data_IF_920495034838
#
_entry.id   IF_920495034838
#
_cell.length_a   1.000
_cell.length_b   1.000
_cell.length_c   1.000
_cell.angle_alpha   90.00
_cell.angle_beta   90.00
_cell.angle_gamma   90.00
#
_symmetry.space_group_name_H-M   'P 1'
#
loop_
_entity.id
_entity.type
_entity.pdbx_description
1 polymer ?
#
# COMPACT_ATOMS: atom_id res chain seq x y z
N UNK A 1 15.64 13.34 -22.17
CA UNK A 1 13.53 13.47 -21.90
C UNK A 1 13.16 14.07 -20.50
N UNK A 2 12.41 14.96 -20.48
CA UNK A 2 11.93 15.46 -19.31
C UNK A 2 10.82 14.35 -18.71
N UNK A 3 10.98 13.83 -17.75
CA UNK A 3 9.73 12.53 -17.06
C UNK A 3 8.01 13.45 -16.58
N UNK A 4 8.31 14.52 -15.61
CA UNK A 4 7.83 15.61 -15.47
C UNK A 4 7.49 16.73 -15.31
N UNK A 5 7.05 17.01 -16.35
CA UNK A 5 6.90 18.32 -17.44
C UNK A 5 6.02 19.79 -16.16
N UNK A 6 6.29 20.76 -16.27
CA UNK A 6 5.69 21.92 -15.44
C UNK A 6 4.18 21.40 -14.77
N UNK A 7 3.62 21.54 -16.06
CA UNK A 7 2.04 21.46 -15.64
C UNK A 7 1.41 19.91 -15.18
N UNK A 8 2.26 18.49 -15.67
CA UNK A 8 2.34 17.51 -14.44
C UNK A 8 2.80 17.81 -12.95
N UNK A 9 4.06 18.60 -12.63
CA UNK A 9 4.84 19.02 -11.37
C UNK A 9 3.76 19.86 -11.29
N UNK A 10 2.67 20.79 -11.49
CA UNK A 10 1.64 21.40 -10.96
C UNK A 10 0.59 20.44 -10.15
N UNK A 11 0.42 19.53 -11.29
CA UNK A 11 -0.42 18.72 -10.70
C UNK A 11 -0.47 17.83 -9.89
N UNK A 12 0.88 16.99 -9.44
CA UNK A 12 1.10 16.43 -8.84
C UNK A 12 1.44 17.36 -7.29
N UNK A 13 1.93 17.89 -7.01
CA UNK A 13 2.31 18.57 -5.99
C UNK A 13 0.80 19.40 -5.66
N UNK A 14 -0.08 19.59 -6.17
CA UNK A 14 -1.41 19.87 -6.13
C UNK A 14 -1.86 18.98 -5.74
N UNK A 15 -1.62 17.93 -5.89
CA UNK A 15 -2.09 16.69 -4.93
C UNK A 15 -1.20 16.29 -3.82
N UNK A 16 0.03 16.54 -3.58
CA UNK A 16 0.79 15.74 -2.62
C UNK A 16 0.64 17.27 -1.42
N UNK A 17 0.15 18.33 -2.03
CA UNK A 17 -0.50 19.60 -0.51
C UNK A 17 -1.74 19.14 0.08
N UNK A 18 -2.59 18.09 -0.48
CA UNK A 18 -3.90 17.93 -0.22
C UNK A 18 -3.93 17.52 1.48
N UNK A 19 -4.63 18.57 2.33
CA UNK A 19 -5.06 18.04 3.85
C UNK A 19 -5.03 16.53 4.46
N UNK A 20 -5.90 16.16 3.42
CA UNK A 20 -6.59 14.88 3.84
C UNK A 20 -6.14 14.02 2.73
N UNK A 21 -5.35 12.49 3.54
CA UNK A 21 -5.22 11.60 2.76
C UNK A 21 -6.46 11.34 1.66
N UNK A 22 -5.97 11.28 0.17
CA UNK A 22 -6.96 11.19 -0.97
C UNK A 22 -6.83 10.31 -1.93
N UNK A 23 -7.23 9.41 -2.60
CA UNK A 23 -7.18 8.46 -3.12
C UNK A 23 -7.20 9.10 -4.89
N UNK A 24 -5.58 9.37 -4.79
CA UNK A 24 -5.85 10.35 -6.43
C UNK A 24 -6.00 9.79 -7.68
N UNK A 25 -6.33 10.27 -8.48
CA UNK A 25 -5.64 9.63 -10.13
C UNK A 25 -4.56 9.40 -10.38
N UNK A 26 -4.30 8.63 -11.05
CA UNK A 26 -2.52 8.61 -11.55
C UNK A 26 -2.18 9.95 -11.91
N UNK A 27 -1.42 10.73 -12.07
CA UNK A 27 -1.23 11.87 -12.61
C UNK A 27 -0.56 11.37 -14.08
N UNK A 28 0.88 10.65 -13.85
CA UNK A 28 2.03 10.56 -15.10
C UNK A 28 2.09 8.74 -14.56
N UNK A 29 2.31 8.50 -15.94
CA UNK A 29 2.94 6.94 -15.79
C UNK A 29 4.53 6.70 -16.39
N UNK A 30 5.13 6.62 -15.96
CA UNK A 30 7.13 6.47 -16.20
C UNK A 30 6.62 4.37 -16.49
N UNK A 31 7.96 4.64 -17.20
CA UNK A 31 8.31 3.26 -17.95
C UNK A 31 9.62 3.13 -18.17
N UNK A 32 10.39 1.86 -17.51
CA UNK A 32 11.75 1.33 -18.57
C UNK A 32 11.33 1.27 -19.36
N UNK A 33 11.75 1.60 -20.76
CA UNK A 33 12.13 1.11 -22.33
C UNK A 33 12.59 -0.35 -22.50
N UNK A 34 13.52 -0.63 -21.60
CA UNK A 34 14.66 -1.60 -21.58
C UNK A 34 14.08 -3.27 -20.67
N UNK A 35 13.04 -2.50 -19.82
CA UNK A 35 12.61 -3.44 -18.31
C UNK A 35 11.12 -3.86 -18.62
N UNK A 36 10.91 -4.44 -17.67
CA UNK A 36 9.66 -4.36 -16.65
C UNK A 36 9.03 -3.25 -16.49
N UNK A 37 9.39 -2.11 -15.61
CA UNK A 37 9.95 -1.61 -14.30
C UNK A 37 8.38 -0.27 -15.47
N UNK A 38 7.42 -0.26 -14.14
CA UNK A 38 6.54 0.79 -14.58
C UNK A 38 6.26 1.70 -13.29
N UNK A 39 5.83 2.79 -13.36
CA UNK A 39 5.16 3.55 -12.19
C UNK A 39 4.34 4.72 -12.53
N UNK A 40 3.00 3.94 -11.95
CA UNK A 40 1.89 5.06 -11.66
C UNK A 40 2.19 6.33 -10.73
N UNK A 41 2.00 7.48 -10.66
CA UNK A 41 3.01 8.26 -9.89
C UNK A 41 1.55 9.38 -9.75
N UNK A 42 0.64 9.64 -8.27
CA UNK A 42 0.02 10.45 -8.41
C UNK A 42 0.50 11.89 -7.30
N UNK A 43 1.40 11.69 -6.70
CA UNK A 43 1.74 13.22 -6.03
C UNK A 43 3.11 13.18 -6.19
N UNK A 44 3.67 14.46 -5.66
CA UNK A 44 4.70 14.82 -5.31
C UNK A 44 5.08 15.69 -4.39
N UNK A 45 5.67 15.36 -2.97
CA UNK A 45 6.38 16.42 -2.05
C UNK A 45 6.48 17.59 -2.59
N UNK A 46 6.42 18.46 -1.21
CA UNK A 46 7.04 20.10 -1.43
C UNK A 46 8.26 20.08 -1.67
N UNK A 47 9.66 18.68 -1.51
CA UNK A 47 10.75 18.95 -1.81
C UNK A 47 11.14 18.69 -3.18
N UNK A 48 9.76 19.09 -3.91
CA UNK A 48 10.27 18.80 -5.44
C UNK A 48 10.73 17.75 -5.85
N UNK A 49 11.14 16.41 -5.11
CA UNK A 49 11.99 15.20 -5.66
C UNK A 49 11.10 14.04 -5.27
N UNK A 50 10.43 13.77 -3.83
CA UNK A 50 9.46 12.71 -3.46
C UNK A 50 8.58 12.27 -4.17
N UNK A 51 8.30 11.37 -5.23
CA UNK A 51 7.27 11.29 -5.91
C UNK A 51 6.22 9.57 -5.23
N UNK A 52 5.11 10.22 -5.08
CA UNK A 52 4.38 9.02 -4.74
C UNK A 52 3.23 7.98 -5.46
N UNK A 53 3.62 6.84 -5.47
CA UNK A 53 2.21 6.18 -6.56
C UNK A 53 2.84 4.46 -6.47
N UNK A 54 1.93 3.76 -7.58
CA UNK A 54 2.36 2.60 -7.38
C UNK A 54 3.38 1.87 -8.09
N UNK A 55 4.54 1.82 -8.21
CA UNK A 55 5.50 1.36 -8.42
C UNK A 55 5.68 -0.53 -8.76
N UNK A 56 6.44 -0.92 -9.97
CA UNK A 56 6.40 -2.28 -10.49
C UNK A 56 7.32 -2.24 -10.65
N UNK A 57 8.88 -2.89 -10.36
CA UNK A 57 9.86 -3.29 -10.78
C UNK A 57 10.32 -4.05 -11.49
N UNK A 58 9.31 -5.19 -12.49
CA UNK A 58 8.76 -6.08 -13.16
C UNK A 58 9.02 -7.20 -12.27
N UNK A 59 8.89 -7.56 -10.77
CA UNK A 59 9.48 -8.94 -10.01
C UNK A 59 8.62 -9.46 -9.25
N UNK A 60 6.98 -9.05 -9.92
CA UNK A 60 5.43 -9.65 -9.34
C UNK A 60 5.27 -9.66 -8.08
N UNK A 61 5.49 -8.14 -7.74
CA UNK A 61 5.23 -7.67 -6.26
C UNK A 61 4.92 -5.83 -6.43
N UNK A 62 3.84 -5.59 -7.61
CA UNK A 62 3.52 -4.15 -7.26
C UNK A 62 3.33 -3.62 -6.12
N UNK A 63 4.01 -2.45 -5.55
CA UNK A 63 3.77 -1.52 -4.39
C UNK A 63 3.68 -0.17 -4.32
N UNK A 64 2.47 0.19 -3.62
CA UNK A 64 2.40 1.65 -3.40
C UNK A 64 3.54 2.31 -2.24
N UNK A 65 4.08 2.99 -2.50
CA UNK A 65 5.46 3.55 -2.10
C UNK A 65 5.91 5.22 -2.75
N UNK A 66 6.77 5.26 -1.80
CA UNK A 66 7.84 6.68 -2.71
C UNK A 66 8.62 6.79 -3.54
N UNK A 67 9.39 7.39 -4.50
CA UNK A 67 10.56 7.12 -5.00
C UNK A 67 11.09 8.42 -5.29
N UNK A 68 12.12 8.59 -5.81
CA UNK A 68 12.79 9.89 -5.79
C UNK A 68 13.25 10.53 -7.09
N UNK A 69 12.18 11.30 -7.81
CA UNK A 69 12.50 11.85 -8.92
C UNK A 69 14.08 12.13 -9.47
N UNK A 70 14.88 12.28 -9.02
CA UNK A 70 16.40 12.77 -9.62
C UNK A 70 17.06 11.11 -9.65
N UNK A 71 16.60 10.34 -8.40
CA UNK A 71 16.77 8.53 -8.92
C UNK A 71 16.38 8.50 -10.03
N UNK A 72 15.15 8.47 -10.30
CA UNK A 72 14.63 8.04 -11.88
C UNK A 72 15.10 8.38 -12.99
N UNK A 73 15.43 9.89 -13.33
CA UNK A 73 16.10 10.82 -13.87
C UNK A 73 17.71 10.00 -13.77
N UNK A 74 18.08 9.76 -13.07
CA UNK A 74 19.92 9.01 -13.16
C UNK A 74 19.85 7.78 -13.73
N UNK A 75 18.70 6.75 -13.94
CA UNK A 75 18.69 4.95 -13.99
C UNK A 75 19.28 5.65 -15.60
N UNK A 76 20.21 4.55 -15.74
CA UNK A 76 20.51 4.18 -17.44
C UNK A 76 20.22 2.84 -17.26
N UNK A 77 19.18 2.22 -17.92
CA UNK A 77 18.78 0.79 -18.42
C UNK A 77 19.78 0.33 -19.60
N UNK A 78 19.36 -0.63 -20.10
CA UNK A 78 19.87 -1.00 -21.47
C UNK A 78 20.59 -0.01 -22.40
N UNK A 79 21.26 -0.31 -23.02
CA UNK A 79 21.75 0.59 -24.01
C UNK A 79 21.92 1.83 -23.61
N UNK A 80 21.98 2.58 -22.59
CA UNK A 80 21.98 3.79 -22.33
C UNK A 80 21.03 4.44 -21.98
N UNK A 81 19.65 3.79 -22.19
CA UNK A 81 18.61 4.68 -22.32
C UNK A 81 17.99 5.19 -20.47
N UNK A 82 17.40 5.74 -20.35
CA UNK A 82 16.85 5.99 -18.96
C UNK A 82 15.30 6.25 -19.14
N UNK A 83 14.87 5.85 -17.54
CA UNK A 83 13.46 5.97 -17.85
C UNK A 83 12.81 6.79 -18.51
N UNK A 84 11.49 6.71 -19.46
CA UNK A 84 10.53 7.68 -19.94
C UNK A 84 9.23 7.77 -19.51
N UNK A 85 8.95 9.09 -19.55
CA UNK A 85 7.36 8.95 -19.31
C UNK A 85 6.18 8.34 -20.87
N UNK A 86 5.44 7.94 -20.69
CA UNK A 86 4.13 7.69 -21.30
C UNK A 86 3.16 8.81 -21.64
N UNK A 87 3.44 9.32 -23.15
CA UNK A 87 2.32 10.95 -23.31
C UNK A 87 1.00 10.05 -23.83
N UNK A 88 0.64 9.07 -23.61
CA UNK A 88 -0.83 8.62 -24.35
C UNK A 88 -1.33 8.32 -22.57
N UNK A 89 -0.93 7.87 -21.72
CA UNK A 89 -1.34 7.48 -20.49
C UNK A 89 -2.52 8.56 -19.95
N UNK A 90 -3.87 7.93 -19.80
CA UNK A 90 -4.59 9.11 -19.29
C UNK A 90 -5.30 7.76 -18.19
N UNK A 91 -5.10 8.16 -17.03
CA UNK A 91 -5.99 7.53 -15.63
C UNK A 91 -7.56 7.39 -15.89
N UNK A 92 -8.26 6.44 -15.98
CA UNK A 92 -9.44 6.29 -15.90
C UNK A 92 -9.57 6.06 -14.41
N UNK A 93 -9.05 5.83 -13.46
CA UNK A 93 -9.82 5.39 -11.79
C UNK A 93 -8.86 5.66 -10.66
N UNK A 94 -9.13 5.70 -9.97
CA UNK A 94 -7.92 6.60 -8.51
C UNK A 94 -7.28 5.09 -8.56
N UNK A 95 -5.70 5.56 -7.85
CA UNK A 95 -4.45 4.65 -7.39
C UNK A 95 -4.70 3.08 -6.93
N UNK A 96 -5.89 3.60 -5.96
CA UNK A 96 -6.24 1.91 -4.90
C UNK A 96 -6.34 1.52 -6.10
N UNK A 97 -7.85 1.38 -7.00
CA UNK A 97 -7.84 0.53 -8.11
C UNK A 97 -7.03 0.16 -9.02
N UNK A 98 -5.79 0.80 -9.49
CA UNK A 98 -5.20 0.21 -10.11
C UNK A 98 -3.98 -0.51 -8.93
N UNK A 99 -4.01 -0.32 -8.11
CA UNK A 99 -3.39 -1.12 -6.72
C UNK A 99 -3.78 -2.56 -6.51
N UNK A 100 -5.05 -2.61 -6.26
CA UNK A 100 -6.18 -3.92 -6.37
C UNK A 100 -5.93 -4.81 -7.80
N UNK A 101 -6.08 -4.27 -8.83
CA UNK A 101 -5.87 -4.81 -10.10
C UNK A 101 -3.98 -5.34 -10.26
N UNK A 102 -3.21 -4.54 -10.03
CA UNK A 102 -2.29 -4.67 -9.85
C UNK A 102 -1.42 -5.98 -8.91
N UNK A 103 -1.88 -6.08 -7.70
CA UNK A 103 -2.00 -6.90 -6.52
C UNK A 103 -2.76 -8.38 -7.42
N UNK A 104 -3.34 -8.54 -8.26
CA UNK A 104 -4.24 -9.89 -8.65
C UNK A 104 -3.74 -9.82 -9.64
N UNK A 105 -2.65 -9.36 -10.49
CA UNK A 105 -2.43 -9.47 -11.71
C UNK A 105 -0.91 -9.72 -11.70
N UNK A 106 -0.24 -9.29 -10.01
CA UNK A 106 1.11 -9.44 -9.91
C UNK A 106 2.26 -8.57 -10.44
N UNK A 107 1.38 -7.49 -11.41
CA UNK A 107 2.30 -6.47 -12.31
C UNK A 107 1.53 -5.19 -12.51
N UNK A 108 1.58 -4.09 -12.90
CA UNK A 108 1.00 -2.48 -12.86
C UNK A 108 0.12 -3.32 -14.30
N UNK A 109 -0.93 -2.97 -14.64
CA UNK A 109 -2.50 -2.99 -16.15
C UNK A 109 -3.00 -2.17 -15.70
N UNK A 110 -3.16 -1.81 -17.16
CA UNK A 110 -4.02 -0.90 -17.61
C UNK A 110 -5.15 -1.69 -18.57
N UNK A 111 -5.63 -2.72 -18.30
CA UNK A 111 -6.49 -3.82 -18.70
C UNK A 111 -7.68 -3.61 -17.81
N UNK A 112 -8.43 -2.58 -19.08
CA UNK A 112 -10.18 -1.82 -18.56
C UNK A 112 -11.01 -3.13 -17.69
N UNK A 113 -11.08 -4.20 -18.29
CA UNK A 113 -11.78 -5.54 -17.57
C UNK A 113 -11.16 -5.33 -16.06
N UNK A 114 -9.71 -5.66 -16.08
CA UNK A 114 -9.42 -6.47 -14.45
C UNK A 114 -9.41 -4.87 -14.12
N UNK A 115 -9.43 -3.62 -14.29
CA UNK A 115 -9.58 -2.53 -13.49
C UNK A 115 -10.65 -2.06 -13.14
N UNK A 116 -12.02 -2.69 -13.65
CA UNK A 116 -13.57 -2.57 -13.46
C UNK A 116 -13.80 -3.60 -12.81
N UNK A 117 -13.19 -4.40 -12.30
CA UNK A 117 -13.34 -5.94 -11.72
C UNK A 117 -12.50 -5.63 -10.20
N UNK A 118 -11.63 -4.63 -10.40
CA UNK A 118 -11.09 -4.27 -8.59
C UNK A 118 -11.69 -3.14 -8.60
N UNK A 119 -12.08 -2.33 -9.17
CA UNK A 119 -13.47 -0.57 -8.48
C UNK A 119 -14.60 -1.64 -7.74
N UNK A 120 -15.13 -2.92 -8.50
CA UNK A 120 -16.32 -3.15 -7.74
C UNK A 120 -15.84 -4.02 -6.69
N UNK A 121 -14.64 -4.38 -6.64
CA UNK A 121 -13.85 -5.36 -5.39
C UNK A 121 -13.98 -4.87 -4.04
N UNK A 122 -12.90 -3.24 -4.78
CA UNK A 122 -12.95 -2.46 -3.27
C UNK A 122 -14.37 -1.65 -3.00
N UNK A 123 -15.44 -1.35 -3.58
CA UNK A 123 -16.52 -0.65 -3.76
C UNK A 123 -17.27 -1.57 -2.33
N UNK A 124 -17.67 -3.05 -2.75
CA UNK A 124 -17.90 -3.93 -1.74
C UNK A 124 -17.23 -3.86 -0.84
N UNK A 125 -16.02 -4.48 -0.32
CA UNK A 125 -15.35 -4.16 0.83
C UNK A 125 -15.28 -2.76 1.61
N UNK A 126 -16.08 -1.87 0.58
CA UNK A 126 -16.36 -0.15 2.30
C UNK A 126 -17.72 -0.76 2.28
N UNK A 127 -18.26 -1.55 1.86
CA UNK A 127 -19.89 -1.47 2.36
C UNK A 127 -20.34 -2.54 3.42
N UNK A 128 -19.53 -3.33 4.12
CA UNK A 128 -19.63 -3.92 5.39
C UNK A 128 -19.11 -3.06 6.73
N UNK A 129 -19.44 -2.61 7.11
CA UNK A 129 -19.84 -2.07 8.27
C UNK A 129 -20.56 -2.85 9.47
N UNK A 130 -20.78 -3.94 10.03
CA UNK A 130 -21.34 -4.37 11.17
C UNK A 130 -22.19 -3.41 11.85
N UNK A 131 -23.50 -3.34 11.90
CA UNK A 131 -24.53 -2.18 12.82
C UNK A 131 -24.00 -2.08 14.33
N UNK A 132 -23.33 -0.94 14.54
CA UNK A 132 -23.21 -0.20 15.99
C UNK A 132 -24.01 -1.14 16.86
N UNK A 133 -23.20 -2.05 17.37
CA UNK A 133 -24.02 -2.75 19.02
C UNK A 133 -24.13 -1.97 20.30
N UNK A 134 -24.52 -0.30 19.97
CA UNK A 134 -24.12 0.51 20.93
C UNK A 134 -25.14 -0.36 22.03
N UNK A 135 -24.98 -0.53 23.64
CA UNK A 135 -25.76 -0.05 24.78
C UNK A 135 -26.96 -1.40 24.86
N UNK A 136 -26.09 -2.54 25.65
CA UNK A 136 -26.97 -3.15 26.84
C UNK A 136 -26.90 -2.68 28.18
N UNK A 137 -27.84 -1.76 28.56
CA UNK A 137 -28.46 -1.50 29.72
C UNK A 137 -27.69 -2.33 30.83
N UNK A 138 -27.17 -2.31 31.96
CA UNK A 138 -26.36 -3.91 33.32
C UNK A 138 -27.50 -3.39 33.90
N UNK A 139 -28.69 -4.59 34.30
CA UNK A 139 -29.75 -4.22 34.98
C UNK A 139 -28.67 -4.72 36.21
N UNK A 140 -29.07 -3.93 37.33
CA UNK A 140 -28.60 -4.07 38.88
C UNK A 140 -29.15 -5.44 39.35
N UNK A 141 -28.99 -6.38 39.21
CA UNK A 141 -29.37 -7.40 40.37
C UNK A 141 -28.33 -8.05 40.87
N UNK A 142 -29.11 -7.07 42.56
CA UNK A 142 -28.76 -6.99 43.85
C UNK A 142 -28.97 -8.49 44.16
N UNK A 143 -27.31 -9.20 44.42
CA UNK A 143 -27.30 -10.73 45.58
C UNK A 143 -26.33 -10.38 46.61
N UNK A 144 -27.12 -10.22 47.89
CA UNK A 144 -25.54 -10.16 49.27
C UNK A 144 -25.49 -11.71 49.31
N UNK A 145 -23.85 -11.91 49.93
CA UNK A 145 -23.54 -12.51 51.02
C UNK A 145 -22.38 -13.14 51.01
N UNK A 146 -21.46 -13.09 52.15
CA UNK A 146 -20.77 -12.58 52.48
C UNK A 146 -18.95 -13.30 53.17
N UNK A 147 -18.80 -12.40 53.71
CA UNK A 147 -17.00 -12.95 53.52
C UNK A 147 -16.54 -14.32 54.11
N UNK A 148 -15.13 -14.76 53.85
CA UNK A 148 -14.48 -15.57 55.00
C UNK A 148 -12.75 -14.89 53.97
N UNK A 149 -12.06 -14.36 54.59
CA UNK A 149 -10.45 -14.53 54.84
C UNK A 149 -10.27 -15.22 55.66
N UNK A 150 -8.61 -15.54 56.16
CA UNK A 150 -7.02 -15.22 55.42
C UNK A 150 -6.21 -16.54 55.12
N UNK A 151 -5.06 -15.78 54.11
CA UNK A 151 -4.00 -16.24 54.68
C UNK A 151 -3.18 -17.00 53.79
N UNK A 152 -1.73 -16.97 53.42
CA UNK A 152 -0.59 -17.81 53.25
C UNK A 152 -0.39 -18.85 52.15
N UNK A 153 0.55 -19.45 51.84
CA UNK A 153 2.55 -18.88 51.91
C UNK A 153 3.00 -18.93 50.77
N UNK A 154 3.95 -18.48 50.57
CA UNK A 154 5.14 -18.27 49.21
C UNK A 154 5.62 -19.67 48.84
N UNK A 155 6.23 -19.85 48.21
CA UNK A 155 7.45 -20.41 47.57
C UNK A 155 7.63 -19.94 46.02
N UNK A 156 8.84 -19.48 45.42
CA UNK A 156 9.31 -19.50 44.44
C UNK A 156 9.98 -20.65 43.77
N UNK A 157 10.04 -21.83 42.34
CA UNK A 157 10.64 -22.07 41.93
C UNK A 157 10.86 -21.57 40.47
N UNK A 158 12.06 -20.97 40.26
CA UNK A 158 12.69 -20.80 38.27
C UNK A 158 13.46 -22.19 38.59
N UNK A 159 13.75 -22.56 37.22
CA UNK A 159 13.22 -22.22 35.67
C UNK A 159 13.59 -23.79 34.94
N UNK A 160 13.14 -24.15 33.77
CA UNK A 160 13.23 -25.13 32.72
C UNK A 160 14.07 -24.82 31.47
N UNK A 161 14.95 -24.94 31.03
CA UNK A 161 15.63 -24.90 29.82
C UNK A 161 15.06 -25.95 28.87
N UNK A 162 15.55 -25.88 27.81
CA UNK A 162 15.46 -26.52 26.25
C UNK A 162 14.13 -27.15 25.85
N UNK A 163 13.96 -26.73 24.50
CA UNK A 163 14.88 -26.61 23.12
C UNK A 163 14.39 -26.29 21.95
N UNK A 164 15.69 -26.41 21.09
CA UNK A 164 15.82 -25.90 19.92
C UNK A 164 14.69 -26.64 19.10
N UNK A 165 14.55 -25.57 17.76
CA UNK A 165 14.02 -26.19 16.48
C UNK A 165 14.50 -24.76 15.13
N UNK A 166 15.39 -25.78 14.38
CA UNK A 166 15.77 -24.67 13.39
C UNK A 166 14.96 -26.22 12.52
N UNK A 167 13.92 -25.45 11.05
CA UNK A 167 13.57 -26.27 10.49
C UNK A 167 13.80 -25.05 9.11
N UNK A 168 14.58 -25.31 8.22
CA UNK A 168 14.79 -24.98 6.91
C UNK A 168 13.41 -24.88 5.93
N UNK A 169 13.22 -24.06 5.07
CA UNK A 169 12.44 -23.68 3.94
C UNK A 169 13.25 -24.45 2.69
N UNK A 170 12.54 -25.39 1.68
CA UNK A 170 12.94 -26.07 0.94
C UNK A 170 13.22 -24.63 -0.48
N UNK A 171 14.13 -24.60 -0.95
CA UNK A 171 14.30 -24.07 -2.40
C UNK A 171 13.62 -25.43 -3.79
N UNK A 172 13.65 -24.60 -4.39
CA UNK A 172 13.37 -26.10 -5.95
C UNK A 172 13.73 -25.01 -7.38
N UNK A 173 14.27 -25.18 -7.57
CA UNK A 173 15.15 -25.11 -9.13
C UNK A 173 13.90 -24.52 -9.87
#
# INVERSE_FOLDING_TARGET
MILITDDLRARLLANGAAETETDHHPVVKLFDPTGPATWLLSELDADGDTLFGLCDLGLGFPELGSVSLAELESVKGRLGLGIERDRYFKAEFALSVYAEAARLSCHITEDERLLRQAAEALAKSGSELPPDTAEQPRSLGVENRPAARPAASRRATQPQTKETNHAACPHSD
#
